data_IF_954411946836
#
_entry.id   IF_954411946836
#
_cell.length_a   1.000
_cell.length_b   1.000
_cell.length_c   1.000
_cell.angle_alpha   90.00
_cell.angle_beta   90.00
_cell.angle_gamma   90.00
#
_symmetry.space_group_name_H-M   'P 1'
#
loop_
_entity.id
_entity.type
_entity.pdbx_description
1 polymer ?
#
# COMPACT_ATOMS: atom_id res chain seq x y z
N UNK A 1 -2.45 -7.67 26.04
CA UNK A 1 -4.32 -8.47 26.56
C UNK A 1 -4.21 -9.97 27.20
N UNK A 2 -4.94 -10.54 28.07
CA UNK A 2 -4.53 -11.27 28.86
C UNK A 2 -5.30 -12.22 27.92
N UNK A 3 -4.92 -13.71 27.60
CA UNK A 3 -5.26 -15.23 26.63
C UNK A 3 -6.60 -15.17 27.29
N UNK A 4 -7.01 -15.46 28.61
CA UNK A 4 -8.45 -15.41 28.72
C UNK A 4 -9.00 -14.63 28.44
N UNK A 5 -9.01 -13.33 28.24
CA UNK A 5 -10.27 -12.69 27.71
C UNK A 5 -9.97 -12.36 26.25
N UNK A 6 -8.79 -12.97 25.42
CA UNK A 6 -9.09 -13.51 23.88
C UNK A 6 -9.73 -14.35 24.20
N UNK A 7 -9.57 -15.68 24.33
CA UNK A 7 -10.25 -16.62 24.33
C UNK A 7 -12.13 -16.45 24.31
N UNK A 8 -12.00 -15.36 25.52
CA UNK A 8 -13.48 -15.33 25.29
C UNK A 8 -14.26 -14.30 24.30
N UNK A 9 -13.35 -13.71 23.39
CA UNK A 9 -13.56 -12.63 22.70
C UNK A 9 -13.81 -13.97 21.07
N UNK A 10 -12.63 -14.97 20.66
CA UNK A 10 -13.44 -15.39 19.87
C UNK A 10 -13.72 -16.21 19.45
N UNK A 11 -14.22 -17.25 21.10
CA UNK A 11 -15.65 -18.01 21.23
C UNK A 11 -16.71 -17.02 20.68
N UNK A 12 -16.79 -15.87 21.31
CA UNK A 12 -18.01 -15.35 20.51
C UNK A 12 -18.25 -14.91 19.14
N UNK A 13 -17.03 -14.26 18.64
CA UNK A 13 -16.85 -14.47 17.16
C UNK A 13 -17.11 -15.46 16.20
N UNK A 14 -17.06 -16.84 16.67
CA UNK A 14 -16.59 -18.23 15.80
C UNK A 14 -17.72 -18.93 16.17
N UNK A 15 -18.56 -18.33 17.49
CA UNK A 15 -19.84 -19.02 17.84
C UNK A 15 -19.48 -20.55 18.90
N UNK A 16 -18.01 -20.68 18.84
CA UNK A 16 -17.32 -21.81 19.22
C UNK A 16 -16.53 -21.75 20.29
N UNK A 17 -15.90 -22.86 21.55
CA UNK A 17 -14.58 -22.74 22.23
C UNK A 17 -13.63 -22.46 21.59
N UNK A 18 -13.18 -21.60 22.25
CA UNK A 18 -11.70 -21.31 21.53
C UNK A 18 -11.11 -21.80 22.54
N UNK A 19 -9.51 -21.92 22.40
CA UNK A 19 -8.07 -22.51 23.17
C UNK A 19 -7.33 -21.66 21.94
N UNK A 20 -7.00 -20.45 22.74
CA UNK A 20 -5.64 -19.74 22.17
C UNK A 20 -4.46 -20.85 22.32
N UNK A 21 -3.65 -20.51 21.24
CA UNK A 21 -2.17 -21.38 21.98
C UNK A 21 -1.42 -20.99 22.18
N UNK A 22 -1.18 -19.72 21.01
CA UNK A 22 0.42 -18.68 20.59
C UNK A 22 0.09 -18.03 20.75
N UNK A 23 0.85 -16.69 21.09
CA UNK A 23 0.67 -15.37 20.45
C UNK A 23 2.13 -14.61 20.17
N UNK A 24 2.11 -14.30 18.99
CA UNK A 24 3.45 -13.47 18.45
C UNK A 24 3.32 -12.44 17.42
N UNK A 25 4.20 -11.51 17.65
CA UNK A 25 4.52 -10.44 16.83
C UNK A 25 4.76 -10.85 15.40
N UNK A 26 4.29 -10.53 14.23
CA UNK A 26 4.60 -10.35 12.65
C UNK A 26 5.18 -9.29 12.79
N UNK A 27 6.32 -9.38 11.43
CA UNK A 27 6.39 -7.60 10.89
C UNK A 27 7.01 -6.99 11.64
N UNK A 28 8.48 -6.05 10.97
CA UNK A 28 9.42 -5.27 11.64
C UNK A 28 10.87 -5.80 11.76
N UNK A 29 11.24 -6.79 11.03
CA UNK A 29 12.70 -7.02 10.81
C UNK A 29 13.57 -6.22 10.75
N UNK A 30 14.60 -6.40 11.58
CA UNK A 30 16.16 -5.45 11.78
C UNK A 30 17.05 -5.58 10.31
N UNK A 31 16.85 -6.58 9.25
CA UNK A 31 17.28 -6.40 8.02
C UNK A 31 16.13 -5.98 6.48
N UNK A 32 15.45 -5.43 6.65
CA UNK A 32 14.44 -4.73 6.01
C UNK A 32 14.59 -3.34 5.76
N UNK A 33 14.21 -3.17 3.99
CA UNK A 33 14.60 -1.70 3.72
C UNK A 33 13.65 -0.81 4.31
N UNK A 34 12.48 -1.38 4.23
CA UNK A 34 11.17 -0.62 4.99
C UNK A 34 11.02 -0.90 6.81
N UNK A 35 11.37 0.12 7.47
CA UNK A 35 11.55 -0.31 8.67
C UNK A 35 9.92 0.39 9.74
N UNK A 36 9.20 0.60 8.76
CA UNK A 36 8.17 1.37 9.48
C UNK A 36 7.04 1.20 8.76
N UNK A 37 5.55 0.64 9.74
CA UNK A 37 4.39 0.40 8.87
C UNK A 37 3.38 0.98 9.74
N UNK A 38 1.41 1.14 9.36
CA UNK A 38 0.83 1.62 10.33
C UNK A 38 -0.09 0.90 11.77
N UNK A 39 1.07 -0.31 11.81
CA UNK A 39 0.14 -1.41 12.64
C UNK A 39 1.29 -2.49 13.33
N UNK A 40 0.39 -2.70 14.43
CA UNK A 40 0.97 -3.50 15.24
C UNK A 40 0.82 -5.17 15.18
N UNK A 41 0.51 -5.79 13.87
CA UNK A 41 -0.46 -7.55 13.52
C UNK A 41 0.88 -8.55 14.47
N UNK A 42 -0.17 -9.08 14.96
CA UNK A 42 0.14 -10.11 15.91
C UNK A 42 -0.45 -11.89 15.48
N UNK A 43 0.28 -12.67 15.08
CA UNK A 43 -0.41 -13.77 15.09
C UNK A 43 -0.76 -14.12 16.17
N UNK A 44 -1.98 -15.15 15.80
CA UNK A 44 -2.83 -16.05 17.09
C UNK A 44 -2.67 -17.24 16.48
N UNK A 45 -2.45 -18.16 16.99
CA UNK A 45 -2.36 -19.67 17.15
C UNK A 45 -3.74 -19.97 18.02
N UNK A 46 -4.64 -20.54 17.45
CA UNK A 46 -5.87 -21.38 18.08
C UNK A 46 -6.82 -22.22 18.08
N UNK A 47 -6.64 -22.73 18.79
CA UNK A 47 -7.72 -24.49 18.50
C UNK A 47 -8.95 -23.95 18.75
N UNK A 48 -9.95 -24.61 17.73
CA UNK A 48 -11.00 -24.61 17.56
C UNK A 48 -11.72 -25.56 16.48
N UNK A 49 -12.62 -26.34 17.68
CA UNK A 49 -12.96 -27.25 17.46
C UNK A 49 -12.30 -29.11 17.39
N UNK A 50 -10.80 -28.72 17.88
CA UNK A 50 -9.89 -29.43 17.66
C UNK A 50 -8.89 -29.34 16.43
N UNK A 51 -9.38 -28.24 15.37
CA UNK A 51 -9.06 -27.36 14.36
C UNK A 51 -7.49 -26.57 15.02
N UNK A 52 -6.25 -26.55 14.75
CA UNK A 52 -5.58 -25.50 14.60
C UNK A 52 -5.89 -24.52 13.70
N UNK A 53 -5.84 -23.47 13.98
CA UNK A 53 -6.30 -21.81 13.05
C UNK A 53 -5.33 -20.73 13.42
N UNK A 54 -4.63 -20.18 12.17
CA UNK A 54 -3.86 -19.03 12.41
C UNK A 54 -4.64 -17.82 12.17
N UNK A 55 -4.84 -16.98 12.60
CA UNK A 55 -5.32 -15.53 13.03
C UNK A 55 -4.24 -14.34 12.81
N UNK A 56 -4.34 -13.16 12.03
CA UNK A 56 -3.51 -11.72 12.47
C UNK A 56 -4.79 -11.02 13.09
N UNK A 57 -4.82 -10.42 14.42
CA UNK A 57 -4.92 -9.13 15.04
C UNK A 57 -3.99 -7.89 14.62
N UNK A 58 -5.14 -7.32 14.17
CA UNK A 58 -3.84 -5.76 13.90
C UNK A 58 -4.44 -4.82 14.46
N UNK A 59 -3.68 -3.88 15.12
CA UNK A 59 -3.84 -2.64 15.55
C UNK A 59 -3.66 -1.33 15.08
N UNK A 60 -3.77 -0.25 14.73
CA UNK A 60 -3.11 1.43 13.99
C UNK A 60 -2.93 1.82 15.23
N UNK A 61 -1.84 2.26 14.94
CA UNK A 61 -0.56 2.65 15.92
C UNK A 61 -1.07 4.40 15.88
N UNK A 62 -1.28 5.11 16.71
CA UNK A 62 -1.50 6.97 17.11
C UNK A 62 0.56 6.92 16.16
N UNK A 63 -0.26 7.82 15.64
CA UNK A 63 0.94 8.61 14.53
C UNK A 63 0.38 9.93 13.41
N UNK A 64 1.32 10.48 13.06
CA UNK A 64 1.33 12.12 12.31
C UNK A 64 0.43 11.67 10.90
N UNK A 65 0.16 10.84 10.72
CA UNK A 65 -0.30 10.08 9.14
C UNK A 65 -2.22 10.08 9.50
N UNK A 66 -2.63 11.10 10.25
CA UNK A 66 -3.86 10.71 10.43
C UNK A 66 -4.92 9.64 10.74
N UNK A 67 -3.80 9.51 11.96
CA UNK A 67 -4.24 8.51 12.83
C UNK A 67 -3.96 8.92 14.56
N UNK A 68 -3.82 10.56 14.79
CA UNK A 68 -4.23 10.71 16.10
C UNK A 68 -4.92 10.32 17.09
N UNK A 69 -6.22 10.95 16.37
CA UNK A 69 -7.66 10.77 16.66
C UNK A 69 -8.07 9.47 16.76
N UNK A 70 -8.69 8.88 18.42
CA UNK A 70 -9.03 7.44 17.98
C UNK A 70 -9.99 7.64 17.12
N UNK A 71 -11.09 8.42 16.79
CA UNK A 71 -11.93 8.26 15.61
C UNK A 71 -11.28 8.05 14.07
N UNK A 72 -10.13 8.59 13.58
CA UNK A 72 -9.08 8.29 12.75
C UNK A 72 -8.99 6.98 12.37
N UNK A 73 -8.48 5.93 13.48
CA UNK A 73 -8.31 4.46 14.09
C UNK A 73 -9.53 3.71 13.72
N UNK A 74 -10.39 4.51 14.15
CA UNK A 74 -11.81 3.75 14.00
C UNK A 74 -12.15 3.87 12.10
N UNK A 75 -11.77 4.98 11.39
CA UNK A 75 -12.32 4.87 10.21
C UNK A 75 -11.16 3.60 9.32
N UNK A 76 -10.01 3.46 9.81
CA UNK A 76 -9.13 2.83 8.88
C UNK A 76 -9.88 1.21 9.65
N UNK A 77 -10.30 0.92 10.80
CA UNK A 77 -10.73 -0.06 11.02
C UNK A 77 -11.82 -0.78 10.63
N UNK A 78 -12.75 0.49 10.56
CA UNK A 78 -14.23 -0.19 10.23
C UNK A 78 -14.39 -0.38 8.30
N UNK A 79 -13.28 0.58 7.47
CA UNK A 79 -13.62 0.44 6.38
C UNK A 79 -12.81 -0.69 5.75
N UNK A 80 -11.48 -1.30 6.64
CA UNK A 80 -10.96 -2.51 6.59
C UNK A 80 -11.85 -3.94 6.80
N UNK A 81 -12.40 -3.92 7.44
CA UNK A 81 -13.48 -5.05 7.81
C UNK A 81 -14.69 -5.13 6.44
N UNK A 82 -15.12 -3.50 6.33
CA UNK A 82 -16.35 -3.78 4.88
C UNK A 82 -15.91 -4.27 3.72
N UNK A 83 -14.76 -3.65 3.44
CA UNK A 83 -14.18 -3.93 2.31
C UNK A 83 -13.08 -5.37 1.63
N UNK A 84 -12.65 -5.71 2.74
CA UNK A 84 -11.69 -7.09 2.39
C UNK A 84 -12.34 -7.85 1.89
N UNK A 85 -13.32 -8.46 2.03
CA UNK A 85 -14.46 -9.33 2.10
C UNK A 85 -14.82 -9.53 0.95
N UNK A 86 -14.51 -8.33 -0.05
CA UNK A 86 -15.19 -7.83 -1.16
C UNK A 86 -14.68 -8.11 -2.58
N UNK A 87 -13.25 -7.95 -2.21
CA UNK A 87 -12.61 -7.87 -3.58
C UNK A 87 -11.48 -9.27 -3.74
N UNK A 88 -11.20 -9.88 -4.80
CA UNK A 88 -11.40 -11.35 -5.29
C UNK A 88 -9.67 -11.07 -4.85
N UNK A 89 -9.20 -13.09 -4.06
CA UNK A 89 -7.78 -13.45 -3.73
C UNK A 89 -6.96 -12.18 -2.28
N UNK A 90 -8.41 -11.38 -2.09
CA UNK A 90 -7.71 -10.94 -0.35
C UNK A 90 -8.20 -11.32 0.78
N UNK A 91 -7.41 -11.48 1.68
CA UNK A 91 -7.42 -12.18 3.56
C UNK A 91 -9.13 -11.30 3.71
N UNK A 92 -9.94 -12.30 4.31
CA UNK A 92 -11.16 -12.69 4.65
C UNK A 92 -10.82 -11.86 6.27
N UNK A 93 -11.57 -10.37 6.21
CA UNK A 93 -11.67 -10.09 7.93
C UNK A 93 -12.68 -10.29 8.53
N UNK A 94 -12.71 -11.39 9.93
CA UNK A 94 -13.50 -11.95 10.42
C UNK A 94 -14.34 -10.86 11.33
N UNK A 95 -13.80 -10.12 11.73
CA UNK A 95 -14.67 -8.65 12.76
C UNK A 95 -13.77 -7.75 12.42
N UNK A 96 -14.02 -6.44 13.26
CA UNK A 96 -13.50 -5.48 14.01
C UNK A 96 -14.24 -4.78 15.57
N UNK A 97 -13.59 -4.59 16.28
CA UNK A 97 -14.17 -4.31 17.55
C UNK A 97 -12.72 -3.37 18.40
N UNK A 98 -13.50 -3.25 19.64
CA UNK A 98 -12.25 -2.00 20.56
C UNK A 98 -12.06 -2.95 21.65
N UNK A 99 -10.88 -2.35 22.20
CA UNK A 99 -10.72 -3.08 23.71
C UNK A 99 -10.73 -1.81 24.46
N UNK A 100 -11.24 -2.13 25.81
CA UNK A 100 -10.98 -1.20 26.80
C UNK A 100 -9.71 -1.21 27.82
N UNK A 101 -9.68 -0.39 28.57
CA UNK A 101 -9.20 -0.40 29.62
C UNK A 101 -8.60 -1.32 30.55
N UNK A 102 -9.67 -2.41 30.61
CA UNK A 102 -9.37 -3.66 31.66
C UNK A 102 -9.33 -4.71 31.00
N UNK A 103 -8.94 -4.72 29.38
CA UNK A 103 -8.64 -5.86 28.25
C UNK A 103 -10.13 -6.43 27.90
N UNK A 104 -11.28 -5.65 27.88
CA UNK A 104 -12.08 -6.48 27.35
C UNK A 104 -12.29 -5.86 25.99
N UNK A 105 -13.29 -6.94 25.41
CA UNK A 105 -13.64 -6.57 23.81
C UNK A 105 -15.37 -5.84 23.66
N UNK A 106 -15.36 -5.42 23.24
CA UNK A 106 -17.08 -4.52 23.82
C UNK A 106 -17.43 -3.87 21.71
N UNK A 107 -18.28 -3.21 21.88
CA UNK A 107 -18.96 -2.55 21.11
C UNK A 107 -18.84 -1.19 21.45
N UNK A 108 -18.61 -0.24 19.72
CA UNK A 108 -18.14 0.45 19.47
C UNK A 108 -18.51 2.27 20.44
N UNK A 109 -19.34 1.96 21.36
CA UNK A 109 -19.68 3.43 22.32
C UNK A 109 -18.90 3.68 23.60
N UNK A 110 -17.57 2.56 23.51
CA UNK A 110 -17.01 2.27 24.90
C UNK A 110 -15.70 1.57 24.45
N UNK A 111 -15.19 2.23 23.87
CA UNK A 111 -13.46 1.88 23.31
C UNK A 111 -13.17 2.67 23.80
N UNK A 112 -11.40 2.29 23.62
CA UNK A 112 -10.65 3.23 24.20
C UNK A 112 -9.56 2.51 22.92
N UNK A 113 -9.40 2.06 22.18
CA UNK A 113 -8.56 1.38 20.94
C UNK A 113 -9.46 0.60 20.10
N UNK A 114 -8.93 0.68 19.04
CA UNK A 114 -9.94 -0.29 17.84
C UNK A 114 -8.68 -1.69 17.38
N UNK A 115 -9.35 -2.57 16.27
CA UNK A 115 -8.42 -3.69 16.51
C UNK A 115 -9.37 -4.43 14.72
N UNK A 116 -8.38 -4.86 13.80
CA UNK A 116 -9.21 -5.87 12.56
C UNK A 116 -8.74 -6.89 13.00
N UNK A 117 -9.39 -7.74 13.35
CA UNK A 117 -9.10 -9.68 13.37
C UNK A 117 -9.67 -10.34 11.80
N UNK A 118 -8.42 -10.63 11.35
CA UNK A 118 -8.25 -11.40 9.80
C UNK A 118 -7.34 -12.69 9.36
N UNK A 119 -7.98 -13.50 8.54
CA UNK A 119 -7.53 -14.84 8.23
C UNK A 119 -5.88 -14.41 8.07
N UNK A 120 -5.27 -15.32 8.95
CA UNK A 120 -3.48 -15.65 7.98
C UNK A 120 -3.82 -16.00 6.74
N UNK A 121 -3.09 -15.46 5.62
CA UNK A 121 -2.26 -16.11 4.71
C UNK A 121 -0.59 -16.11 4.90
N UNK A 122 -0.61 -17.93 4.24
CA UNK A 122 0.86 -18.25 3.85
C UNK A 122 1.07 -17.50 2.74
N UNK A 123 2.44 -17.53 2.76
CA UNK A 123 3.34 -17.56 1.16
C UNK A 123 3.89 -16.57 1.46
N UNK A 124 5.12 -16.66 0.65
CA UNK A 124 6.33 -15.26 0.76
C UNK A 124 6.00 -14.18 -0.15
N UNK A 125 6.57 -12.71 0.81
CA UNK A 125 6.23 -11.76 0.28
C UNK A 125 6.79 -11.57 -1.22
N UNK A 126 6.03 -10.90 -2.62
CA UNK A 126 6.89 -10.45 -3.76
C UNK A 126 7.60 -9.28 -2.94
N UNK A 127 8.10 -9.00 -2.16
CA UNK A 127 9.36 -8.27 -1.94
C UNK A 127 10.51 -9.13 -2.33
N UNK A 128 10.62 -10.02 -1.66
CA UNK A 128 11.50 -11.24 -1.29
C UNK A 128 12.32 -11.55 -2.97
N UNK A 129 11.17 -11.53 -4.05
CA UNK A 129 11.49 -11.38 -5.32
C UNK A 129 12.41 -10.60 -5.95
N UNK A 130 12.04 -9.17 -5.46
CA UNK A 130 12.61 -7.77 -5.96
C UNK A 130 14.02 -7.89 -5.40
N UNK A 131 14.07 -8.43 -3.75
CA UNK A 131 15.69 -8.43 -3.29
C UNK A 131 16.21 -9.58 -3.91
N UNK A 132 15.63 -10.69 -4.61
CA UNK A 132 16.87 -11.65 -5.35
C UNK A 132 17.01 -11.07 -6.42
N UNK A 133 16.50 -10.43 -7.11
CA UNK A 133 16.70 -9.77 -8.42
C UNK A 133 17.48 -9.32 -8.46
N UNK A 134 17.67 -8.43 -7.15
CA UNK A 134 18.76 -6.84 -6.94
C UNK A 134 19.73 -7.85 -6.53
N UNK A 135 20.02 -8.71 -5.90
CA UNK A 135 20.98 -9.58 -5.15
C UNK A 135 21.74 -10.36 -6.89
N UNK A 136 21.08 -10.77 -7.34
CA UNK A 136 21.53 -11.70 -8.63
C UNK A 136 21.51 -11.00 -10.09
N UNK A 137 21.24 -10.12 -9.72
CA UNK A 137 21.15 -8.96 -11.22
C UNK A 137 20.46 -9.92 -12.42
N UNK A 138 19.14 -10.54 -12.08
CA UNK A 138 18.83 -11.51 -13.21
C UNK A 138 17.63 -11.54 -13.20
N UNK A 139 16.65 -11.69 -14.00
CA UNK A 139 15.28 -12.59 -13.89
C UNK A 139 15.36 -13.88 -14.33
N UNK A 140 14.73 -14.51 -13.65
CA UNK A 140 13.96 -16.05 -13.87
C UNK A 140 12.51 -15.54 -14.36
N UNK A 141 12.43 -17.01 -15.52
CA UNK A 141 10.47 -16.36 -15.83
C UNK A 141 9.64 -16.32 -15.19
N UNK A 142 9.63 -16.97 -14.17
CA UNK A 142 9.10 -16.90 -12.75
C UNK A 142 8.77 -15.32 -11.92
N UNK A 143 9.63 -14.78 -12.41
CA UNK A 143 9.67 -13.11 -12.13
C UNK A 143 8.43 -12.87 -13.53
N UNK A 144 8.90 -12.70 -14.62
CA UNK A 144 7.79 -12.34 -15.47
C UNK A 144 6.42 -12.98 -15.51
N UNK A 145 6.72 -14.12 -14.95
CA UNK A 145 4.79 -14.84 -14.70
C UNK A 145 4.28 -13.91 -13.60
N UNK A 146 5.15 -13.81 -12.33
CA UNK A 146 4.31 -13.33 -11.55
C UNK A 146 3.92 -11.55 -11.80
N UNK A 147 4.69 -10.55 -12.18
CA UNK A 147 4.60 -9.63 -12.75
C UNK A 147 3.44 -9.43 -13.56
N UNK A 148 3.13 -10.36 -15.06
CA UNK A 148 1.79 -10.39 -15.67
C UNK A 148 0.79 -10.78 -14.57
N UNK A 149 0.97 -11.94 -14.08
CA UNK A 149 -0.37 -11.98 -12.62
C UNK A 149 -0.66 -11.01 -12.56
N UNK A 150 -0.18 -9.88 -11.87
CA UNK A 150 -0.16 -9.13 -10.84
C UNK A 150 -0.70 -7.86 -11.93
N UNK A 151 -0.03 -7.72 -12.93
CA UNK A 151 -0.44 -6.98 -13.97
C UNK A 151 -1.96 -7.30 -14.44
N UNK A 152 -2.46 -8.27 -14.82
CA UNK A 152 -3.86 -9.04 -15.13
C UNK A 152 -4.53 -9.08 -13.98
N UNK A 153 -4.45 -8.84 -12.79
CA UNK A 153 -5.40 -8.90 -12.13
C UNK A 153 -5.98 -7.66 -11.75
N UNK A 154 -4.86 -6.51 -11.99
CA UNK A 154 -5.72 -4.99 -12.11
C UNK A 154 -6.52 -4.95 -12.94
N UNK A 155 -6.12 -5.39 -14.35
CA UNK A 155 -6.61 -5.95 -15.66
C UNK A 155 -8.60 -6.04 -15.05
N UNK A 156 -8.43 -6.71 -15.12
CA UNK A 156 -9.71 -7.71 -14.47
C UNK A 156 -10.48 -7.30 -13.17
N UNK A 157 -9.84 -6.34 -12.19
CA UNK A 157 -10.60 -5.45 -11.16
C UNK A 157 -10.86 -4.05 -11.46
N UNK A 158 -10.61 -3.54 -12.26
CA UNK A 158 -10.47 -2.12 -12.86
C UNK A 158 -11.74 -1.89 -13.93
N UNK A 159 -11.85 -3.19 -14.26
CA UNK A 159 -13.06 -3.39 -15.70
C UNK A 159 -14.35 -2.71 -14.37
N UNK A 160 -14.37 -2.78 -13.13
CA UNK A 160 -15.61 -2.50 -12.25
C UNK A 160 -15.50 -1.35 -11.63
N UNK A 161 -16.27 -0.71 -13.09
CA UNK A 161 -16.72 0.87 -12.60
C UNK A 161 -18.15 1.16 -11.52
N UNK A 162 -18.07 2.39 -11.20
CA UNK A 162 -18.80 3.27 -10.42
C UNK A 162 -19.39 4.42 -10.89
N UNK A 163 -20.64 4.78 -11.29
CA UNK A 163 -20.64 6.29 -11.63
C UNK A 163 -21.20 6.72 -10.02
N UNK A 164 -19.91 7.26 -9.87
CA UNK A 164 -20.20 7.87 -8.36
C UNK A 164 -19.24 9.28 -8.13
N UNK A 165 -19.44 10.25 -8.87
CA UNK A 165 -18.40 11.81 -9.38
C UNK A 165 -18.39 11.98 -7.96
N UNK A 166 -18.72 12.23 -6.99
CA UNK A 166 -18.73 12.62 -5.35
C UNK A 166 -17.40 12.08 -4.82
N UNK A 167 -17.60 10.79 -5.11
CA UNK A 167 -16.85 9.66 -4.33
C UNK A 167 -15.18 9.69 -5.14
N UNK A 168 -15.28 10.15 -6.50
CA UNK A 168 -13.97 10.21 -7.10
C UNK A 168 -13.57 11.01 -6.92
N UNK A 169 -14.09 12.18 -6.88
CA UNK A 169 -13.87 13.69 -6.51
C UNK A 169 -13.29 13.73 -4.82
N UNK A 170 -13.86 13.23 -3.87
CA UNK A 170 -13.31 12.67 -2.42
C UNK A 170 -11.96 11.73 -2.31
N UNK A 171 -12.02 10.33 -3.30
CA UNK A 171 -10.60 10.27 -3.66
C UNK A 171 -9.42 10.66 -4.10
N UNK A 172 -9.62 11.53 -4.98
CA UNK A 172 -8.59 12.49 -5.39
C UNK A 172 -8.46 13.80 -4.45
N UNK A 173 -9.12 14.03 -3.51
CA UNK A 173 -8.84 15.04 -2.49
C UNK A 173 -8.54 14.28 -1.31
N UNK A 174 -8.40 13.22 -1.34
CA UNK A 174 -8.07 12.12 0.05
C UNK A 174 -6.34 12.26 -0.30
N UNK A 175 -5.93 11.57 -1.53
CA UNK A 175 -4.86 11.63 -2.04
C UNK A 175 -3.83 12.56 -1.52
N UNK A 176 -4.32 14.01 -2.17
CA UNK A 176 -3.70 15.18 -1.60
C UNK A 176 -3.47 15.72 -0.06
N UNK A 177 -4.74 15.69 0.51
CA UNK A 177 -5.39 16.46 1.86
C UNK A 177 -5.03 15.22 3.00
N UNK A 178 -5.75 13.88 2.57
CA UNK A 178 -5.78 13.72 3.75
C UNK A 178 -3.81 13.46 4.62
N UNK A 179 -4.22 12.61 6.03
CA UNK A 179 -2.79 12.41 6.67
C UNK A 179 -2.16 11.37 6.05
N UNK A 180 -2.68 10.44 5.54
CA UNK A 180 -1.66 9.35 4.89
C UNK A 180 -1.72 9.61 3.40
N UNK A 181 -2.28 10.66 2.70
CA UNK A 181 -2.15 11.37 1.55
C UNK A 181 -0.78 12.15 1.22
N UNK A 182 -0.79 13.22 0.23
CA UNK A 182 0.83 13.76 0.13
C UNK A 182 0.82 14.78 1.16
N UNK A 183 0.14 15.60 1.53
CA UNK A 183 0.08 16.96 2.82
C UNK A 183 0.81 16.14 4.32
N UNK A 184 -0.14 15.13 4.60
CA UNK A 184 0.36 14.56 5.51
C UNK A 184 1.55 13.88 5.92
N UNK A 185 2.24 13.28 4.57
CA UNK A 185 3.21 12.35 4.01
C UNK A 185 4.22 13.33 4.06
N UNK A 186 3.86 14.64 3.91
CA UNK A 186 5.10 15.93 3.76
C UNK A 186 5.36 16.22 5.35
N UNK A 187 4.43 16.78 6.00
CA UNK A 187 4.68 16.93 7.26
C UNK A 187 5.52 15.82 8.07
N UNK A 188 5.82 14.99 7.89
CA UNK A 188 6.70 13.92 8.62
C UNK A 188 8.06 13.80 8.07
N UNK A 189 8.14 15.03 7.15
CA UNK A 189 10.04 15.13 6.61
C UNK A 189 10.69 15.65 7.55
N UNK A 190 10.73 15.53 8.71
CA UNK A 190 11.61 16.17 9.99
C UNK A 190 12.35 15.46 10.08
N UNK A 191 13.50 15.96 10.90
CA UNK A 191 13.84 17.69 10.60
C UNK A 191 14.13 17.59 9.24
N UNK A 192 14.00 18.52 8.51
CA UNK A 192 14.24 18.85 7.03
C UNK A 192 15.45 18.14 6.56
N UNK A 193 15.48 16.86 5.62
CA UNK A 193 16.64 16.43 5.30
C UNK A 193 17.56 16.67 4.30
N UNK A 194 18.75 16.49 3.96
CA UNK A 194 19.57 17.03 3.22
C UNK A 194 18.94 17.02 1.88
N UNK A 195 18.56 16.14 1.46
CA UNK A 195 18.02 15.90 0.22
C UNK A 195 16.91 16.75 -0.35
N UNK A 196 16.01 17.17 0.44
CA UNK A 196 14.60 17.50 0.10
C UNK A 196 14.48 19.13 1.48
N UNK A 197 14.61 20.41 1.02
CA UNK A 197 14.31 21.44 1.04
C UNK A 197 13.35 21.29 1.43
N UNK A 198 12.88 22.51 2.40
CA UNK A 198 11.47 23.08 2.62
C UNK A 198 10.49 23.56 1.26
N UNK A 199 11.55 24.37 0.32
CA UNK A 199 11.04 24.98 -1.00
C UNK A 199 10.82 23.65 -1.60
N UNK A 200 11.43 22.19 -1.93
CA UNK A 200 10.93 21.40 -2.64
C UNK A 200 9.83 20.74 -2.32
N UNK A 201 9.40 20.60 -0.99
CA UNK A 201 8.37 20.09 -0.17
C UNK A 201 7.24 20.99 -0.72
N UNK A 202 7.02 21.98 -0.59
CA UNK A 202 6.09 23.40 -0.89
C UNK A 202 5.53 23.18 -2.14
N UNK A 203 6.33 22.62 -3.02
CA UNK A 203 6.60 22.90 -4.89
C UNK A 203 5.63 21.61 -5.13
N UNK A 204 6.05 20.38 -4.53
CA UNK A 204 5.50 19.37 -4.87
C UNK A 204 3.97 19.10 -4.39
N UNK A 205 3.66 20.11 -3.16
CA UNK A 205 2.24 20.55 -2.63
C UNK A 205 1.60 20.96 -3.49
N UNK A 206 2.01 22.37 -3.92
CA UNK A 206 1.59 23.09 -5.02
C UNK A 206 1.22 22.74 -6.22
N UNK A 207 2.03 21.64 -7.08
CA UNK A 207 2.13 20.28 -7.95
C UNK A 207 0.85 19.80 -7.82
N UNK A 208 0.61 18.97 -6.35
CA UNK A 208 -0.34 18.03 -6.24
C UNK A 208 -1.88 18.92 -6.05
N UNK A 209 -1.80 19.89 -5.67
CA UNK A 209 -3.18 20.68 -5.59
C UNK A 209 -3.49 21.11 -7.20
N UNK A 210 -2.87 21.37 -8.00
CA UNK A 210 -3.00 22.01 -8.93
C UNK A 210 -3.56 20.35 -9.82
N UNK A 211 -2.93 18.80 -9.41
CA UNK A 211 -2.95 18.36 -10.60
C UNK A 211 -4.32 17.93 -9.50
N UNK A 212 -4.60 18.13 -8.72
CA UNK A 212 -6.15 17.89 -8.29
C UNK A 212 -7.69 18.43 -9.04
N UNK A 213 -7.35 19.59 -9.27
CA UNK A 213 -8.26 20.12 -9.97
C UNK A 213 -8.41 20.05 -11.14
N UNK A 214 -7.06 19.15 -11.64
CA UNK A 214 -7.61 18.68 -13.14
C UNK A 214 -8.02 17.57 -13.03
N UNK A 215 -7.82 16.31 -12.43
CA UNK A 215 -8.44 15.29 -11.77
C UNK A 215 -10.00 15.21 -11.28
N UNK A 216 -10.33 15.92 -10.83
CA UNK A 216 -11.63 16.15 -10.17
C UNK A 216 -12.91 16.06 -11.53
N UNK A 217 -11.90 16.08 -13.02
CA UNK A 217 -13.02 16.77 -14.25
C UNK A 217 -13.19 15.05 -14.71
N UNK A 218 -12.14 13.65 -14.13
CA UNK A 218 -12.05 12.44 -14.51
C UNK A 218 -12.99 11.32 -13.95
N UNK A 219 -14.17 11.61 -13.46
CA UNK A 219 -14.99 10.95 -12.81
C UNK A 219 -15.41 9.69 -13.12
N UNK A 220 -15.39 9.63 -14.22
CA UNK A 220 -15.61 8.17 -15.08
C UNK A 220 -14.34 7.35 -14.56
N UNK A 221 -13.47 7.40 -14.25
CA UNK A 221 -12.77 6.96 -14.01
C UNK A 221 -12.56 5.93 -12.63
N UNK A 222 -14.27 5.88 -11.94
CA UNK A 222 -13.64 5.41 -10.59
C UNK A 222 -14.21 4.12 -10.70
N UNK A 223 -13.23 3.18 -10.18
CA UNK A 223 -13.26 1.87 -10.70
C UNK A 223 -12.95 1.25 -9.12
N UNK A 224 -13.19 0.06 -9.26
CA UNK A 224 -12.58 -1.07 -8.21
C UNK A 224 -11.11 -1.10 -7.93
N UNK A 225 -10.49 -0.57 -6.74
CA UNK A 225 -9.32 -0.64 -6.45
C UNK A 225 -8.83 -1.87 -5.07
N UNK A 226 -7.49 -1.84 -5.53
CA UNK A 226 -6.67 -1.96 -4.03
C UNK A 226 -6.53 -0.97 -2.98
N UNK A 227 -6.12 -0.02 -3.56
CA UNK A 227 -5.74 1.39 -3.04
C UNK A 227 -3.95 1.18 -2.27
N UNK A 228 -3.35 0.32 -2.20
CA UNK A 228 -2.23 -0.19 -1.55
C UNK A 228 -1.13 -1.20 -2.21
N UNK A 229 -1.58 -1.39 -3.44
CA UNK A 229 -1.06 -2.41 -4.61
C UNK A 229 0.33 -2.34 -4.60
N UNK A 230 1.32 -3.25 -3.86
CA UNK A 230 2.76 -2.98 -3.59
C UNK A 230 3.55 -4.34 -2.96
N UNK A 231 4.92 -4.64 -3.16
CA UNK A 231 4.87 -5.58 -3.26
C UNK A 231 5.35 -6.68 -1.55
N UNK A 232 4.62 -5.26 -1.17
CA UNK A 232 4.99 -5.54 0.80
C UNK A 232 3.35 -6.11 1.04
N UNK A 233 2.56 -6.02 0.42
CA UNK A 233 0.94 -6.13 0.46
C UNK A 233 0.49 -7.49 -0.72
N UNK A 234 1.65 -8.08 -1.19
CA UNK A 234 1.72 -9.56 -1.66
C UNK A 234 1.90 -10.46 -1.53
N UNK A 235 1.60 -11.84 -1.75
CA UNK A 235 2.33 -12.89 -0.53
C UNK A 235 1.65 -14.23 -1.84
N UNK A 236 3.02 -14.30 -2.23
CA UNK A 236 2.90 -15.58 -3.71
C UNK A 236 3.07 -16.89 -2.57
N UNK A 237 1.93 -17.76 -2.79
CA UNK A 237 2.32 -18.92 -2.25
C UNK A 237 3.19 -20.20 -3.39
N UNK A 238 2.38 -20.36 -4.55
CA UNK A 238 3.55 -20.76 -5.11
C UNK A 238 3.08 -20.51 -6.91
N UNK A 239 4.27 -20.74 -7.69
CA UNK A 239 4.11 -20.05 -9.17
C UNK A 239 3.22 -18.56 -8.71
N UNK A 240 2.13 -18.13 -9.43
CA UNK A 240 1.67 -17.51 -9.64
C UNK A 240 0.17 -17.02 -9.20
N UNK A 241 0.34 -17.87 -7.89
CA UNK A 241 -1.07 -18.29 -6.97
C UNK A 241 -0.36 -17.03 -6.05
N UNK A 242 -1.54 -16.13 -5.29
CA UNK A 242 -0.72 -14.95 -4.64
C UNK A 242 -2.18 -14.64 -4.00
N UNK A 243 -1.90 -13.93 -2.86
CA UNK A 243 -3.24 -13.15 -2.05
C UNK A 243 -2.55 -12.18 -1.36
N UNK A 244 -3.67 -10.73 -1.52
CA UNK A 244 -3.44 -9.82 -1.27
C UNK A 244 -3.29 -9.34 0.27
N UNK A 245 -2.88 -8.03 0.46
CA UNK A 245 -3.46 -7.84 2.45
C UNK A 245 -3.59 -6.64 1.89
N UNK A 246 -4.36 -5.80 2.51
CA UNK A 246 -4.10 -4.53 3.48
C UNK A 246 -4.85 -3.52 2.42
N UNK A 247 -6.62 -3.99 2.33
CA UNK A 247 -7.07 -2.42 1.56
C UNK A 247 -7.39 -1.33 2.23
N UNK A 248 -6.65 -1.04 3.17
CA UNK A 248 -7.83 -0.12 4.38
C UNK A 248 -7.96 1.01 3.89
N UNK A 249 -7.53 1.47 2.80
CA UNK A 249 -7.53 2.65 2.24
C UNK A 249 -9.03 2.55 1.15
N UNK A 250 -9.45 1.90 1.07
CA UNK A 250 -11.17 1.77 0.54
C UNK A 250 -11.68 1.04 -0.52
N UNK A 251 -12.55 1.01 -0.84
CA UNK A 251 -12.81 -0.24 -2.29
C UNK A 251 -12.83 0.39 -3.67
N UNK A 252 -12.82 1.73 -3.54
CA UNK A 252 -13.53 2.63 -5.08
C UNK A 252 -12.17 3.66 -5.07
N UNK A 253 -11.80 3.74 -6.07
CA UNK A 253 -10.75 4.84 -6.52
C UNK A 253 -10.23 5.23 -7.83
N UNK A 254 -9.27 5.55 -8.39
CA UNK A 254 -8.15 5.35 -9.18
C UNK A 254 -7.18 4.67 -9.98
N UNK A 255 -7.53 4.10 -10.85
CA UNK A 255 -6.49 3.14 -11.05
C UNK A 255 -5.20 3.31 -11.25
N UNK A 256 -5.03 4.34 -11.35
CA UNK A 256 -3.28 5.18 -11.41
C UNK A 256 -2.78 4.90 -10.15
N UNK A 257 -3.19 4.90 -9.22
CA UNK A 257 -3.03 4.48 -7.49
C UNK A 257 -2.53 2.90 -7.83
N UNK A 258 -3.06 1.91 -8.39
CA UNK A 258 -2.68 0.75 -7.90
C UNK A 258 -1.62 0.44 -8.44
N UNK A 259 -1.41 0.90 -10.10
CA UNK A 259 0.11 0.72 -11.32
C UNK A 259 0.61 1.32 -10.63
N UNK A 260 1.17 2.52 -9.88
CA UNK A 260 1.73 3.54 -9.29
C UNK A 260 2.51 2.76 -8.36
N UNK A 261 1.36 2.53 -7.32
CA UNK A 261 2.07 1.69 -6.10
C UNK A 261 2.82 0.37 -6.45
N UNK A 262 2.84 -0.03 -7.10
CA UNK A 262 3.50 -1.25 -8.10
C UNK A 262 4.35 -1.29 -8.96
N UNK A 263 4.23 -0.38 -9.39
CA UNK A 263 5.44 -0.06 -10.79
C UNK A 263 6.82 1.21 -10.71
N UNK A 264 6.41 1.99 -9.31
CA UNK A 264 7.64 2.82 -8.59
C UNK A 264 8.22 1.98 -8.32
N UNK A 265 8.03 0.69 -7.66
CA UNK A 265 9.11 -0.29 -6.92
C UNK A 265 9.83 -1.12 -8.01
N UNK A 266 9.74 -1.10 -9.03
CA UNK A 266 10.56 -1.58 -10.05
C UNK A 266 11.74 -0.71 -10.24
N UNK A 267 11.05 0.92 -10.59
CA UNK A 267 11.92 2.04 -10.52
C UNK A 267 12.95 1.96 -9.30
N UNK A 268 12.41 1.88 -8.27
CA UNK A 268 13.28 1.78 -6.77
C UNK A 268 14.17 0.99 -6.41
N UNK A 269 13.60 -0.05 -6.91
CA UNK A 269 14.53 -1.38 -6.63
C UNK A 269 16.01 -1.28 -7.72
N UNK A 270 15.55 -0.50 -8.93
CA UNK A 270 16.27 -0.71 -10.34
C UNK A 270 17.74 0.66 -9.84
N UNK A 271 17.04 1.40 -9.21
CA UNK A 271 17.65 3.00 -8.71
C UNK A 271 18.46 2.53 -7.65
N UNK A 272 18.31 1.31 -6.58
CA UNK A 272 19.25 1.02 -5.42
C UNK A 272 19.84 -0.08 -6.33
N UNK A 273 20.30 -0.65 -7.34
CA UNK A 273 20.84 -1.40 -7.65
C UNK A 273 21.79 -0.86 -8.61
N UNK A 274 21.35 -0.10 -9.42
CA UNK A 274 21.67 0.52 -10.84
C UNK A 274 21.58 1.94 -10.89
N UNK A 275 21.36 2.77 -10.15
CA UNK A 275 21.46 4.04 -9.68
C UNK A 275 20.54 4.60 -11.25
N UNK A 276 19.95 3.81 -11.62
CA UNK A 276 18.98 4.18 -12.75
C UNK A 276 17.58 3.33 -12.80
N UNK A 277 16.65 3.36 -13.75
CA UNK A 277 15.70 2.38 -14.68
C UNK A 277 16.81 1.57 -15.70
N UNK A 278 17.60 -0.04 -15.28
CA UNK A 278 18.10 -0.59 -16.17
C UNK A 278 17.43 -2.05 -16.21
N UNK A 279 17.99 -2.38 -16.89
CA UNK A 279 17.67 -3.91 -16.67
C UNK A 279 18.16 -5.00 -15.30
N UNK A 280 17.56 -5.87 -14.95
CA UNK A 280 16.32 -6.57 -15.71
C UNK A 280 14.94 -5.84 -14.89
N UNK A 281 15.39 -4.93 -14.02
CA UNK A 281 14.15 -4.41 -13.47
C UNK A 281 13.35 -3.50 -14.39
N UNK A 282 13.80 -2.80 -15.49
CA UNK A 282 13.58 -2.34 -16.57
C UNK A 282 12.41 -3.24 -17.01
N UNK A 283 12.53 -4.35 -17.85
CA UNK A 283 11.65 -5.41 -18.36
C UNK A 283 10.53 -5.75 -17.36
N UNK A 284 10.72 -5.63 -16.14
CA UNK A 284 9.39 -5.63 -15.44
C UNK A 284 8.51 -4.84 -15.33
N UNK A 285 9.08 -3.27 -15.58
CA UNK A 285 8.27 -2.28 -15.63
C UNK A 285 7.76 -2.08 -16.86
N UNK A 286 8.45 -2.59 -17.63
CA UNK A 286 7.59 -2.53 -19.32
C UNK A 286 6.43 -2.93 -19.18
N UNK A 287 6.94 -4.35 -19.45
CA UNK A 287 5.55 -5.44 -18.99
C UNK A 287 4.36 -5.06 -18.88
N UNK A 288 4.85 -4.48 -17.14
CA UNK A 288 3.76 -4.16 -16.38
C UNK A 288 2.84 -2.87 -17.06
N UNK A 289 3.18 -2.22 -17.65
CA UNK A 289 2.38 -1.09 -18.38
C UNK A 289 1.90 -1.83 -20.33
N UNK A 290 3.02 -2.71 -20.37
CA UNK A 290 2.82 -3.23 -21.96
C UNK A 290 1.39 -3.83 -21.70
N UNK A 291 1.24 -4.81 -20.52
CA UNK A 291 -0.26 -6.16 -20.78
C UNK A 291 -1.03 -5.14 -20.32
N UNK A 292 -0.99 -4.32 -19.57
CA UNK A 292 -2.11 -3.39 -18.79
C UNK A 292 -2.50 -2.27 -20.25
N UNK A 293 -2.26 -1.73 -20.52
CA UNK A 293 -2.17 -0.85 -21.86
C UNK A 293 -3.15 -1.58 -23.07
N UNK A 294 -2.47 -2.68 -23.11
CA UNK A 294 -2.92 -3.80 -23.86
C UNK A 294 -4.49 -4.11 -24.11
N UNK A 295 -4.22 -4.31 -22.63
CA UNK A 295 -5.74 -5.52 -22.54
C UNK A 295 -6.69 -4.46 -22.06
N UNK A 296 -6.37 -3.01 -21.48
CA UNK A 296 -7.21 -2.26 -20.67
C UNK A 296 -7.99 -1.38 -22.55
N UNK A 297 -6.84 -0.82 -22.94
CA UNK A 297 -7.15 0.35 -23.83
C UNK A 297 -6.61 1.60 -22.78
N UNK A 298 -6.75 1.36 -21.72
CA UNK A 298 -6.62 3.02 -20.90
C UNK A 298 -5.71 3.70 -21.02
N UNK A 299 -5.40 4.35 -22.09
CA UNK A 299 -4.54 5.57 -22.65
C UNK A 299 -4.01 6.64 -21.63
N UNK A 300 -5.45 7.26 -21.10
CA UNK A 300 -6.15 8.41 -20.25
C UNK A 300 -4.99 7.77 -18.78
N UNK A 301 -4.47 6.80 -18.52
CA UNK A 301 -3.79 6.55 -17.26
C UNK A 301 -2.96 7.09 -17.40
N UNK A 302 -1.97 7.65 -18.18
CA UNK A 302 -0.67 8.16 -18.30
C UNK A 302 -1.30 9.45 -18.37
N UNK A 303 -2.00 10.11 -18.29
CA UNK A 303 -2.46 11.89 -17.81
C UNK A 303 -2.76 11.89 -16.80
N UNK A 304 -3.16 10.74 -16.16
CA UNK A 304 -3.70 11.03 -14.13
C UNK A 304 -2.60 10.19 -13.49
N UNK A 305 -1.77 9.76 -14.09
CA UNK A 305 -0.42 8.63 -12.37
C UNK A 305 0.44 10.15 -12.12
N UNK A 306 0.50 11.05 -12.71
CA UNK A 306 1.66 12.17 -11.94
C UNK A 306 1.80 12.21 -10.71
N UNK A 307 0.30 12.70 -9.61
CA UNK A 307 0.45 12.93 -8.52
C UNK A 307 0.49 11.71 -7.40
N UNK A 308 0.16 10.37 -8.32
CA UNK A 308 0.15 9.42 -7.58
C UNK A 308 1.60 8.93 -7.25
N UNK A 309 2.24 8.89 -8.96
CA UNK A 309 3.68 8.50 -8.79
C UNK A 309 4.57 9.34 -7.30
N UNK A 310 4.02 10.70 -7.77
CA UNK A 310 4.52 11.50 -6.64
C UNK A 310 4.26 11.01 -5.52
N UNK A 311 3.08 10.96 -4.92
CA UNK A 311 3.21 10.61 -3.58
C UNK A 311 3.69 9.19 -3.06
N UNK A 312 3.76 7.98 -3.94
CA UNK A 312 4.48 6.64 -4.07
C UNK A 312 5.84 7.24 -3.83
N UNK A 313 6.41 7.81 -4.91
CA UNK A 313 7.47 8.29 -4.87
C UNK A 313 8.22 9.11 -3.22
N UNK A 314 7.21 9.87 -2.53
CA UNK A 314 7.60 10.24 -1.57
C UNK A 314 7.62 9.36 -0.67
N UNK A 315 6.77 8.23 -0.30
CA UNK A 315 6.96 6.96 0.36
C UNK A 315 8.16 6.45 0.02
N UNK A 316 8.63 6.17 -0.59
CA UNK A 316 9.90 5.52 -0.86
C UNK A 316 10.82 6.29 -0.55
N UNK A 317 10.78 7.42 -1.07
CA UNK A 317 11.93 8.73 -0.49
C UNK A 317 11.91 8.96 0.93
N UNK A 318 11.44 8.73 1.87
CA UNK A 318 11.05 8.81 2.96
C UNK A 318 11.73 8.73 4.40
N UNK A 319 12.39 9.93 4.95
CA UNK A 319 13.33 9.37 5.81
C UNK A 319 13.32 8.52 6.86
N UNK A 320 12.20 8.69 7.39
CA UNK A 320 11.47 7.68 8.23
C UNK A 320 11.46 6.12 8.16
N UNK A 321 11.07 6.19 6.72
CA UNK A 321 10.38 4.61 6.37
C UNK A 321 11.73 3.95 6.01
N UNK A 322 12.53 4.62 5.33
CA UNK A 322 13.86 4.21 4.76
C UNK A 322 14.55 4.54 4.91
N UNK A 323 15.40 4.57 6.27
CA UNK A 323 16.37 5.38 6.71
C UNK A 323 17.79 5.02 6.62
N UNK A 324 17.98 3.95 5.43
CA UNK A 324 19.46 3.52 5.59
C UNK A 324 19.42 3.89 3.73
N UNK A 325 18.97 4.65 3.18
CA UNK A 325 18.80 5.46 1.73
C UNK A 325 19.96 6.30 1.76
N UNK A 326 21.18 6.19 0.53
CA UNK A 326 22.29 7.08 0.30
C UNK A 326 21.10 8.69 -0.08
N UNK A 327 21.87 9.59 0.32
CA UNK A 327 21.62 11.14 -0.35
C UNK A 327 21.43 11.25 -1.81
N UNK A 328 22.70 10.65 -2.44
CA UNK A 328 22.30 9.79 -4.07
C UNK A 328 20.91 9.79 -4.50
N UNK A 329 20.50 8.17 -3.68
CA UNK A 329 19.20 8.03 -4.47
C UNK A 329 17.95 8.85 -4.33
N UNK A 330 18.07 9.28 -3.32
CA UNK A 330 16.51 10.00 -2.21
C UNK A 330 16.75 11.20 -3.37
N UNK A 331 17.98 12.12 -3.94
CA UNK A 331 17.86 13.11 -4.80
C UNK A 331 17.37 12.65 -6.13
N UNK A 332 17.66 11.28 -6.61
CA UNK A 332 17.34 10.62 -7.55
C UNK A 332 15.83 10.74 -7.97
N UNK A 333 14.98 10.46 -6.34
CA UNK A 333 13.71 9.97 -6.28
C UNK A 333 13.12 11.31 -6.50
N UNK A 334 13.25 12.28 -5.95
CA UNK A 334 12.96 13.75 -5.53
C UNK A 334 13.07 13.92 -7.02
N UNK A 335 13.83 14.07 -8.04
CA UNK A 335 14.21 14.58 -9.19
C UNK A 335 13.11 13.73 -10.33
N UNK A 336 12.77 12.22 -10.07
CA UNK A 336 11.79 12.18 -10.36
C UNK A 336 10.20 12.31 -10.36
N UNK A 337 9.88 12.63 -8.65
CA UNK A 337 8.82 13.34 -8.11
C UNK A 337 8.80 14.89 -8.75
N UNK A 338 9.38 15.57 -9.20
CA UNK A 338 8.99 17.15 -9.33
C UNK A 338 9.58 17.09 -10.62
N UNK A 339 9.84 15.88 -11.61
CA UNK A 339 9.95 16.19 -13.18
C UNK A 339 8.68 15.24 -13.64
N UNK A 340 8.19 14.44 -13.00
CA UNK A 340 6.70 13.59 -13.17
C UNK A 340 5.46 14.43 -12.71
N UNK A 341 5.73 15.31 -12.09
CA UNK A 341 4.64 16.45 -11.50
C UNK A 341 4.70 17.42 -12.40
N UNK A 342 5.42 18.33 -13.31
CA UNK A 342 5.68 19.03 -14.16
C UNK A 342 5.20 18.53 -15.98
N UNK A 343 4.81 17.10 -15.70
CA UNK A 343 4.82 15.95 -16.98
C UNK A 343 3.29 16.43 -17.50
N UNK A 344 2.67 16.95 -18.81
CA UNK A 344 0.95 16.67 -18.90
C UNK A 344 0.75 15.69 -19.29
N UNK A 345 1.58 14.37 -19.05
CA UNK A 345 1.12 13.29 -19.51
C UNK A 345 2.90 12.29 -18.96
N UNK A 346 2.69 11.48 -18.65
CA UNK A 346 3.61 10.23 -17.99
C UNK A 346 4.05 9.36 -19.35
N UNK A 347 5.42 9.29 -19.61
CA UNK A 347 5.89 8.24 -20.76
C UNK A 347 6.78 7.45 -19.94
N UNK A 348 5.68 6.10 -19.99
CA UNK A 348 6.98 4.93 -19.22
C UNK A 348 7.99 4.59 -20.28
N UNK A 349 8.15 5.04 -21.47
CA UNK A 349 9.30 4.66 -21.79
C UNK A 349 10.50 5.53 -21.84
N UNK A 350 10.44 6.61 -21.49
CA UNK A 350 11.45 7.74 -20.80
C UNK A 350 11.66 7.63 -19.29
N UNK A 351 11.37 6.95 -18.51
CA UNK A 351 12.01 6.93 -16.85
C UNK A 351 12.59 7.64 -16.79
N UNK A 352 13.87 7.12 -17.37
CA UNK A 352 15.35 7.86 -17.28
C UNK A 352 15.40 8.92 -17.36
N UNK A 353 14.55 9.66 -17.64
CA UNK A 353 14.71 11.07 -18.15
C UNK A 353 14.07 12.15 -17.15
N UNK A 354 13.25 11.40 -16.21
CA UNK A 354 12.67 11.95 -14.94
C UNK A 354 13.48 11.67 -13.47
N UNK A 355 14.55 10.90 -13.67
CA UNK A 355 15.21 10.71 -12.83
C UNK A 355 16.84 11.81 -12.38
N UNK A 356 16.53 12.14 -14.26
CA UNK A 356 17.79 13.05 -14.18
C UNK A 356 17.72 14.47 -13.38
N UNK A 357 16.32 14.60 -13.04
CA UNK A 357 15.99 16.06 -12.96
C UNK A 357 16.05 17.59 -14.15
N UNK A 358 15.57 18.01 -13.94
CA UNK A 358 15.54 19.56 -14.68
C UNK A 358 16.87 20.30 -14.71
#
# INVERSE_FOLDING_TARGET
MPRGKLEEYLSHVFGKNVEVVDIKRIGGGKEDIKEVGYGVPRLIEARIEGETKKMVMSFVVPGPYGHEYMPDRAQVVLLAHQTYNKLPRHVRSFDCGGVTSRGEIVSVGKVEEFFVLMEYAEGELYKADLDRISEEKKLKQIDVDRALALSNYLVEIHKTKRNEPSLYIRRIRDLVGHGEGVMGLLDTYTPNPEYATEEDLIKIEKKCVEWRWKLKRYVHRLSVVHGDYHPWNVLFRQGIDFTLLDRSRGEWGEPADDITAMTINYIFFSVLTFGSLAEPFKRLFDLFYENYLEKTGDEEILKVVPPFYAWRGSVISHPQWYPTLTPETRRKLLNFINTVLESEEFNPKEVNSYLKGS
#
